data_IF_471730269416
#
_entry.id   IF_471730269416
#
_cell.length_a   1.000
_cell.length_b   1.000
_cell.length_c   1.000
_cell.angle_alpha   90.00
_cell.angle_beta   90.00
_cell.angle_gamma   90.00
#
_symmetry.space_group_name_H-M   'P 1'
#
loop_
_entity.id
_entity.type
_entity.pdbx_description
1 polymer ?
#
# COMPACT_ATOMS: atom_id res chain seq x y z
N UNK A 1 -11.83 8.71 5.32
CA UNK A 1 -12.77 8.28 4.66
C UNK A 1 -12.33 6.60 3.84
N UNK A 2 -12.32 5.44 5.33
CA UNK A 2 -12.09 4.23 4.89
C UNK A 2 -13.16 3.87 3.63
N UNK A 3 -14.71 3.75 4.01
CA UNK A 3 -16.21 2.90 3.22
C UNK A 3 -15.80 3.58 2.19
N UNK A 4 -15.35 4.90 1.11
CA UNK A 4 -15.54 5.32 0.20
C UNK A 4 -15.21 4.69 -0.95
N UNK A 5 -13.26 4.48 -0.85
CA UNK A 5 -12.46 3.73 -1.43
C UNK A 5 -12.83 2.53 -1.97
N UNK A 6 -13.51 1.49 -1.56
CA UNK A 6 -14.12 0.80 -2.00
C UNK A 6 -15.07 0.83 -3.07
N UNK A 7 -16.14 1.68 -2.83
CA UNK A 7 -17.41 2.12 -3.65
C UNK A 7 -16.94 2.54 -4.84
N UNK A 8 -15.56 3.62 -4.93
CA UNK A 8 -15.43 4.06 -5.87
C UNK A 8 -14.16 3.61 -6.64
N UNK A 9 -13.33 2.15 -6.06
CA UNK A 9 -12.87 0.72 -7.24
C UNK A 9 -13.95 0.07 -8.14
N UNK A 10 -15.11 -0.49 -6.98
CA UNK A 10 -16.39 -0.83 -7.68
C UNK A 10 -16.75 0.25 -8.91
N UNK A 11 -16.57 1.21 -8.76
CA UNK A 11 -17.42 2.04 -9.29
C UNK A 11 -16.40 2.41 -11.09
N UNK A 12 -15.18 2.56 -10.62
CA UNK A 12 -14.06 2.61 -11.75
C UNK A 12 -14.21 0.71 -12.66
N UNK A 13 -14.63 0.46 -11.87
CA UNK A 13 -14.39 -1.46 -12.48
C UNK A 13 -15.22 -1.57 -13.00
N UNK A 14 -16.76 -0.87 -13.05
CA UNK A 14 -18.20 -1.00 -13.76
C UNK A 14 -18.11 -0.38 -15.24
N UNK A 15 -17.65 0.77 -14.87
CA UNK A 15 -17.21 1.90 -16.14
C UNK A 15 -16.75 0.99 -17.17
N UNK A 16 -15.45 0.23 -16.98
CA UNK A 16 -14.56 0.05 -17.87
C UNK A 16 -14.21 -1.93 -17.73
N UNK A 17 -14.98 -2.70 -18.08
CA UNK A 17 -14.60 -3.79 -17.51
C UNK A 17 -13.20 -4.35 -18.56
N UNK A 18 -12.73 -3.88 -19.25
CA UNK A 18 -11.07 -3.98 -19.95
C UNK A 18 -9.97 -3.91 -18.78
N UNK A 19 -10.46 -2.44 -18.39
CA UNK A 19 -9.18 -1.29 -17.38
C UNK A 19 -9.37 -1.38 -15.93
N UNK A 20 -9.78 -2.71 -15.46
CA UNK A 20 -10.03 -2.99 -13.89
C UNK A 20 -8.63 -2.10 -13.32
N UNK A 21 -8.83 -1.89 -12.11
CA UNK A 21 -7.37 -1.54 -11.28
C UNK A 21 -7.37 -2.72 -10.63
N UNK A 22 -6.05 -2.73 -10.71
CA UNK A 22 -5.61 -4.34 -10.09
C UNK A 22 -4.24 -4.01 -9.37
N UNK A 23 -4.30 -2.73 -9.25
CA UNK A 23 -2.87 -2.20 -8.14
C UNK A 23 -3.53 -0.85 -7.44
N UNK A 24 -3.13 -0.74 -6.09
CA UNK A 24 -3.52 0.44 -5.06
C UNK A 24 -2.20 1.19 -4.58
N UNK A 25 -1.50 2.23 -4.60
CA UNK A 25 -0.70 2.73 -4.40
C UNK A 25 -0.99 3.96 -3.31
N UNK A 26 -0.63 3.54 -1.96
CA UNK A 26 -1.02 4.58 -1.00
C UNK A 26 0.32 4.65 -0.32
N UNK A 27 -0.01 6.40 0.32
CA UNK A 27 0.99 6.61 1.28
C UNK A 27 0.98 5.99 2.52
N UNK A 28 2.00 5.91 3.80
CA UNK A 28 1.88 5.11 5.18
C UNK A 28 0.52 5.98 5.82
N UNK A 29 0.83 7.12 5.51
CA UNK A 29 -1.02 7.89 5.88
C UNK A 29 -1.71 7.34 5.65
N UNK A 30 -2.25 6.59 4.43
CA UNK A 30 -3.40 5.89 4.17
C UNK A 30 -3.25 4.37 4.26
N UNK A 31 -2.76 3.90 5.24
CA UNK A 31 -2.06 2.68 5.63
C UNK A 31 -3.67 1.60 5.65
N UNK A 32 -4.87 2.39 5.53
CA UNK A 32 -6.62 1.50 5.84
C UNK A 32 -6.33 1.11 4.49
N UNK A 33 -6.06 1.98 3.48
CA UNK A 33 -6.23 1.58 1.75
C UNK A 33 -5.69 0.29 1.79
N UNK A 34 -4.74 -0.19 3.00
CA UNK A 34 -4.10 -1.57 2.12
C UNK A 34 -5.01 -2.51 2.59
N UNK A 35 -5.60 -2.05 3.52
CA UNK A 35 -6.68 -3.18 4.47
C UNK A 35 -7.88 -3.45 3.44
N UNK A 36 -7.93 -2.42 3.03
CA UNK A 36 -9.43 -2.16 1.99
C UNK A 36 -9.00 -2.82 0.50
N UNK A 37 -7.60 -3.00 0.56
CA UNK A 37 -7.54 -3.65 -1.08
C UNK A 37 -7.13 -5.02 -1.07
N UNK A 38 -6.84 -5.32 0.34
CA UNK A 38 -6.97 -6.56 0.78
C UNK A 38 -7.86 -7.27 0.85
N UNK A 39 -9.31 -6.49 1.58
CA UNK A 39 -10.22 -7.18 0.96
C UNK A 39 -10.78 -7.50 0.04
N UNK A 40 -10.34 -6.41 -0.87
CA UNK A 40 -11.06 -6.62 -2.42
C UNK A 40 -9.96 -7.21 -3.35
N UNK A 41 -9.41 -8.10 -2.74
CA UNK A 41 -8.40 -9.14 -3.70
C UNK A 41 -7.49 -7.84 -4.36
N UNK A 42 -6.96 -6.74 -4.33
CA UNK A 42 -5.96 -5.98 -5.05
C UNK A 42 -4.89 -5.57 -4.50
N UNK A 43 -3.85 -5.75 -5.55
CA UNK A 43 -2.36 -5.59 -4.81
C UNK A 43 -2.42 -3.83 -4.34
N UNK A 44 -1.39 -4.20 -3.51
CA UNK A 44 -1.79 -2.59 -2.49
C UNK A 44 0.54 -2.38 -2.28
N UNK A 45 0.43 -1.55 -2.57
CA UNK A 45 1.77 -0.60 -2.28
C UNK A 45 1.80 0.28 -1.94
N UNK A 46 2.49 0.72 -0.57
CA UNK A 46 2.81 1.59 0.69
C UNK A 46 4.03 2.65 -0.39
N UNK A 47 3.60 4.12 -0.35
CA UNK A 47 4.48 4.51 -0.41
C UNK A 47 4.75 5.88 0.74
N UNK A 48 6.52 5.73 1.30
CA UNK A 48 6.83 6.59 2.15
C UNK A 48 7.18 7.82 1.25
N UNK A 49 6.92 8.88 1.17
CA UNK A 49 7.30 9.72 0.47
C UNK A 49 8.66 10.87 1.43
N UNK A 50 8.50 10.42 2.69
CA UNK A 50 9.32 11.19 3.39
C UNK A 50 10.86 10.29 3.57
N UNK A 51 12.08 10.62 4.23
CA UNK A 51 13.29 10.13 4.22
C UNK A 51 13.64 8.66 4.78
N UNK A 52 14.41 8.05 4.23
CA UNK A 52 14.58 6.36 4.86
C UNK A 52 14.82 6.47 6.16
N UNK A 53 15.62 7.84 6.86
CA UNK A 53 15.93 7.77 8.33
C UNK A 53 14.88 7.73 8.81
N UNK A 54 13.55 8.67 8.70
CA UNK A 54 12.38 8.69 9.28
C UNK A 54 11.60 7.55 9.26
N UNK A 55 11.87 6.86 8.06
CA UNK A 55 10.96 5.37 7.84
C UNK A 55 11.67 4.47 9.21
N UNK A 56 13.07 4.63 9.06
CA UNK A 56 13.62 3.32 9.84
C UNK A 56 13.06 3.80 11.44
N UNK A 57 13.23 5.09 12.19
CA UNK A 57 12.82 5.56 13.10
C UNK A 57 11.22 4.73 13.52
N UNK A 58 10.32 5.32 12.28
CA UNK A 58 8.94 4.69 12.19
C UNK A 58 8.79 3.02 11.98
N UNK A 59 9.47 2.17 11.74
CA UNK A 59 9.95 0.57 11.70
C UNK A 59 10.13 0.06 13.39
N UNK A 60 11.06 1.31 14.09
CA UNK A 60 11.35 0.28 15.59
C UNK A 60 10.19 1.11 16.35
N UNK A 61 9.50 2.02 15.95
CA UNK A 61 7.72 2.19 16.34
C UNK A 61 7.10 1.54 16.57
N UNK A 62 6.94 0.99 15.16
CA UNK A 62 5.78 -0.26 14.72
C UNK A 62 6.10 -1.50 15.35
N UNK A 63 7.52 -1.86 14.96
CA UNK A 63 8.01 -3.35 15.78
C UNK A 63 7.87 -3.53 17.11
N UNK A 64 7.16 -2.27 17.92
CA UNK A 64 6.77 -2.17 19.39
C UNK A 64 5.46 -2.62 19.13
N UNK A 65 4.59 -2.49 18.67
CA UNK A 65 3.50 -2.80 18.00
C UNK A 65 2.58 -3.15 16.94
N UNK A 66 3.25 -4.90 17.38
CA UNK A 66 2.58 -5.57 16.24
C UNK A 66 1.62 -5.52 15.18
N UNK A 67 2.67 -5.05 14.16
CA UNK A 67 2.19 -5.20 12.51
C UNK A 67 3.62 -5.68 11.77
N UNK A 68 3.67 -6.69 11.86
CA UNK A 68 5.00 -7.79 10.78
C UNK A 68 4.11 -7.86 9.75
N UNK A 69 4.18 -7.30 8.24
CA UNK A 69 4.25 -8.16 7.42
C UNK A 69 3.92 -6.76 6.02
N UNK A 70 4.52 -5.61 6.10
CA UNK A 70 4.42 -4.41 4.77
C UNK A 70 5.91 -4.54 4.43
N UNK A 71 6.73 -4.38 5.04
CA UNK A 71 8.54 -4.44 5.01
C UNK A 71 9.19 -4.69 4.22
N UNK A 72 9.09 -6.12 3.69
CA UNK A 72 10.01 -7.33 3.03
C UNK A 72 9.94 -7.31 1.85
N UNK A 73 8.84 -6.59 1.48
CA UNK A 73 8.74 -6.64 -0.28
C UNK A 73 9.09 -5.16 -1.25
N UNK A 74 9.90 -4.60 -0.60
CA UNK A 74 10.36 -3.33 -1.39
C UNK A 74 11.65 -3.28 -0.76
N UNK A 75 12.41 -4.18 -0.71
CA UNK A 75 13.95 -3.76 -0.09
C UNK A 75 14.75 -4.63 -1.60
N UNK A 76 13.73 -5.76 -2.09
CA UNK A 76 14.36 -6.16 -3.34
C UNK A 76 14.18 -5.73 -4.92
N UNK A 77 12.99 -4.39 -4.32
CA UNK A 77 12.30 -3.47 -5.57
C UNK A 77 13.89 -2.40 -5.94
N UNK A 78 14.57 -2.31 -4.56
CA UNK A 78 15.77 -0.99 -4.84
C UNK A 78 17.34 -1.90 -5.48
N UNK A 79 17.44 -3.17 -4.79
CA UNK A 79 18.24 -3.90 -5.03
C UNK A 79 18.78 -4.21 -6.75
N UNK A 80 17.22 -4.29 -7.87
CA UNK A 80 17.20 -4.74 -8.69
C UNK A 80 17.29 -3.78 -9.76
N UNK A 81 17.02 -2.61 -9.41
CA UNK A 81 17.46 -0.88 -10.10
C UNK A 81 18.96 -0.30 -9.98
N UNK A 82 19.36 -1.10 -9.36
CA UNK A 82 21.04 -0.79 -8.92
C UNK A 82 22.01 -1.77 -9.62
N UNK A 83 21.48 -2.67 -10.17
CA UNK A 83 22.11 -3.55 -11.21
C UNK A 83 22.17 -3.42 -12.75
#
# INVERSE_FOLDING_TARGET
>A
MPSMLPKLIEDINALDTNNKITCIVATINMGWALEVGRKLGIKCALLFPASATTMGVFDNYVKRGKLQNYVYKKQEFLTSVLQ
#
